data_IF_647364155947
#
_entry.id   IF_647364155947
#
_cell.length_a   1.000
_cell.length_b   1.000
_cell.length_c   1.000
_cell.angle_alpha   90.00
_cell.angle_beta   90.00
_cell.angle_gamma   90.00
#
_symmetry.space_group_name_H-M   'P 1'
#
loop_
_entity.id
_entity.type
_entity.pdbx_description
1 polymer ?
#
# COMPACT_ATOMS: atom_id res chain seq x y z
N UNK A 1 -11.48 -16.93 23.82
CA UNK A 1 -10.64 -17.33 23.15
C UNK A 1 -9.59 -16.80 23.83
N UNK A 2 -8.48 -18.10 23.76
CA UNK A 2 -7.04 -17.95 24.27
C UNK A 2 -6.28 -17.69 23.08
N UNK A 3 -6.15 -16.36 22.35
CA UNK A 3 -5.81 -15.78 21.51
C UNK A 3 -4.98 -14.49 21.66
N UNK A 4 -3.66 -14.80 21.85
CA UNK A 4 -2.64 -13.90 22.28
C UNK A 4 -1.44 -13.56 21.05
N UNK A 5 -2.39 -13.36 19.82
CA UNK A 5 -1.14 -13.39 18.70
C UNK A 5 -2.05 -12.27 17.52
N UNK A 6 -1.98 -11.21 17.11
CA UNK A 6 -2.75 -10.37 16.28
C UNK A 6 -1.76 -9.93 15.56
N UNK A 7 -2.02 -9.81 14.16
CA UNK A 7 -1.41 -9.18 13.08
C UNK A 7 -2.27 -8.39 12.52
N UNK A 8 -2.06 -7.09 12.22
CA UNK A 8 -2.53 -6.00 11.94
C UNK A 8 -2.18 -5.48 10.76
N UNK A 9 -2.99 -5.01 9.79
CA UNK A 9 -3.21 -4.49 8.28
C UNK A 9 -3.19 -3.28 8.57
N UNK A 10 -1.94 -2.75 8.65
CA UNK A 10 -1.77 -1.49 8.66
C UNK A 10 -1.34 -0.95 7.10
N UNK A 11 -0.73 0.30 7.34
CA UNK A 11 -0.53 0.61 5.74
C UNK A 11 0.59 1.76 5.42
N UNK A 12 1.39 2.01 5.10
CA UNK A 12 2.53 3.18 4.65
C UNK A 12 2.19 4.30 4.55
N UNK A 13 0.81 4.82 4.07
CA UNK A 13 0.35 5.80 4.47
C UNK A 13 0.32 6.35 5.51
N UNK A 14 0.48 6.10 6.68
CA UNK A 14 0.91 6.42 7.97
C UNK A 14 2.08 7.32 8.29
N UNK A 15 2.96 7.21 7.73
CA UNK A 15 4.28 7.90 7.18
C UNK A 15 3.78 9.51 6.51
N UNK A 16 2.74 9.61 6.06
CA UNK A 16 2.62 10.92 5.34
C UNK A 16 3.63 11.68 4.20
N UNK A 17 4.01 12.86 5.00
CA UNK A 17 5.04 13.51 3.76
C UNK A 17 6.20 13.74 4.68
N UNK A 18 6.17 14.12 6.14
CA UNK A 18 7.18 14.54 6.89
C UNK A 18 9.24 13.84 6.85
N UNK A 19 8.99 12.79 6.86
CA UNK A 19 9.97 11.71 6.40
C UNK A 19 10.66 12.21 4.80
N UNK A 20 11.63 11.57 4.63
CA UNK A 20 12.30 11.31 3.10
C UNK A 20 12.45 9.64 2.54
N UNK A 21 11.99 9.42 1.87
CA UNK A 21 11.96 8.05 1.31
C UNK A 21 13.41 7.92 0.89
N UNK A 22 13.45 6.33 1.10
CA UNK A 22 12.31 5.55 1.48
C UNK A 22 12.36 5.44 3.02
N UNK A 23 11.11 5.24 3.51
CA UNK A 23 10.70 5.41 4.99
C UNK A 23 10.97 3.60 5.55
N UNK A 24 11.39 3.88 6.53
CA UNK A 24 11.67 2.74 7.26
C UNK A 24 10.52 2.55 8.73
N UNK A 25 10.81 1.52 9.13
CA UNK A 25 9.70 1.71 10.24
C UNK A 25 9.64 2.49 11.39
N UNK A 26 10.83 2.94 11.99
CA UNK A 26 11.34 4.15 12.55
C UNK A 26 10.67 5.43 12.26
N UNK A 27 10.46 5.80 11.33
CA UNK A 27 10.42 6.97 10.83
C UNK A 27 9.02 7.61 11.69
N UNK A 28 9.13 8.84 11.56
CA UNK A 28 7.86 9.10 12.63
C UNK A 28 6.80 9.55 11.44
N UNK A 29 5.47 8.47 12.38
CA UNK A 29 3.98 9.05 11.40
C UNK A 29 3.13 10.47 11.39
N UNK A 30 2.97 10.73 10.55
CA UNK A 30 2.66 12.15 10.03
C UNK A 30 1.21 11.91 9.21
N UNK A 31 -0.18 11.03 9.56
CA UNK A 31 -1.00 10.42 8.57
C UNK A 31 -1.87 11.08 7.94
N UNK A 32 -1.81 12.19 6.96
CA UNK A 32 -2.82 13.79 6.43
C UNK A 32 -4.19 13.50 5.67
N UNK A 33 -4.40 11.73 6.06
CA UNK A 33 -5.91 11.72 5.40
C UNK A 33 -6.34 10.92 6.39
N UNK A 34 -7.78 10.53 6.90
CA UNK A 34 -8.51 10.11 7.56
C UNK A 34 -8.44 8.52 7.54
N UNK A 35 -8.23 7.74 6.44
CA UNK A 35 -7.98 6.50 6.52
C UNK A 35 -6.39 6.41 6.99
N UNK A 36 -5.19 7.13 6.76
CA UNK A 36 -3.83 7.29 7.72
C UNK A 36 -4.04 7.15 9.00
N UNK A 37 -4.51 8.22 9.34
CA UNK A 37 -5.28 8.52 10.83
C UNK A 37 -5.84 7.52 11.35
N UNK A 38 -6.71 6.39 10.78
CA UNK A 38 -7.02 5.75 11.38
C UNK A 38 -6.23 4.35 11.66
N UNK A 39 -5.73 4.19 10.90
CA UNK A 39 -4.41 3.19 10.96
C UNK A 39 -3.55 3.76 12.00
N UNK A 40 -3.44 4.55 11.99
CA UNK A 40 -1.98 4.98 13.00
C UNK A 40 -2.49 5.08 14.51
N UNK A 41 -4.13 5.42 14.64
CA UNK A 41 -4.63 5.40 15.46
C UNK A 41 -4.62 3.55 16.35
N UNK A 42 -5.33 2.94 15.71
CA UNK A 42 -5.40 1.82 15.57
C UNK A 42 -3.72 1.47 16.17
N UNK A 43 -2.26 1.55 15.33
CA UNK A 43 -1.34 1.37 15.81
C UNK A 43 -1.48 1.47 17.04
N UNK A 44 -1.84 2.99 17.22
CA UNK A 44 -1.07 3.22 18.47
C UNK A 44 -2.40 2.33 19.81
N UNK A 45 -3.39 2.50 19.89
CA UNK A 45 -3.91 1.54 20.70
C UNK A 45 -3.35 0.13 21.00
N UNK A 46 -3.27 -0.31 19.80
CA UNK A 46 -2.23 -1.88 19.69
C UNK A 46 -1.25 -1.78 21.05
N UNK A 47 -0.55 -0.94 20.69
CA UNK A 47 0.72 -0.42 21.66
C UNK A 47 0.53 -0.71 22.95
N UNK A 48 -1.05 0.28 22.99
CA UNK A 48 -1.08 0.37 24.85
C UNK A 48 -1.46 -1.00 25.28
N UNK A 49 -2.32 -1.70 24.35
CA UNK A 49 -3.04 -3.13 24.88
C UNK A 49 -1.16 -3.59 25.14
N UNK A 50 -0.59 -3.65 24.00
CA UNK A 50 1.10 -4.37 24.56
C UNK A 50 1.74 -4.00 25.71
N UNK A 51 1.81 -2.80 26.11
CA UNK A 51 2.35 -2.30 27.30
C UNK A 51 1.99 -2.44 28.58
N UNK A 52 0.70 -2.75 28.36
CA UNK A 52 -0.21 -2.93 29.69
C UNK A 52 -0.45 -4.70 30.00
N UNK A 53 0.06 -5.53 29.23
CA UNK A 53 0.52 -6.68 29.32
C UNK A 53 1.10 -7.70 28.23
N UNK A 54 2.77 -7.13 28.26
CA UNK A 54 3.93 -7.30 27.42
C UNK A 54 3.85 -9.36 27.58
N UNK A 55 4.20 -9.67 28.58
CA UNK A 55 3.81 -10.85 28.43
C UNK A 55 3.10 -11.91 27.56
N UNK A 56 2.14 -11.38 27.86
CA UNK A 56 0.88 -12.08 26.82
C UNK A 56 0.68 -11.68 25.79
N UNK A 57 0.75 -10.51 25.04
CA UNK A 57 0.41 -10.26 23.37
C UNK A 57 1.91 -10.39 22.78
N UNK A 58 1.63 -11.03 21.61
CA UNK A 58 2.43 -10.37 20.78
C UNK A 58 1.64 -9.78 19.17
N UNK A 59 2.20 -9.02 19.04
CA UNK A 59 1.68 -8.19 18.19
C UNK A 59 2.53 -7.55 17.15
N UNK A 60 1.77 -7.84 15.56
CA UNK A 60 2.78 -7.51 14.83
C UNK A 60 1.67 -6.70 13.77
N UNK A 61 2.45 -5.16 13.65
CA UNK A 61 1.96 -4.18 12.45
C UNK A 61 2.53 -4.55 11.01
N UNK A 62 2.01 -4.61 9.92
CA UNK A 62 2.42 -4.68 8.76
C UNK A 62 1.81 -3.56 8.06
N UNK A 63 3.19 -2.56 7.35
CA UNK A 63 2.85 -1.56 6.98
C UNK A 63 2.85 -1.66 5.37
N UNK A 64 1.24 -2.07 4.36
CA UNK A 64 1.36 -2.12 2.96
C UNK A 64 1.56 -1.01 2.34
N UNK A 65 2.69 -0.81 1.38
CA UNK A 65 2.92 -0.36 0.22
C UNK A 65 1.77 -0.62 -0.52
N UNK A 66 1.83 -0.38 -1.73
CA UNK A 66 0.65 -0.19 -3.11
C UNK A 66 1.04 -1.92 -3.21
N UNK A 67 -0.52 -3.11 -3.00
CA UNK A 67 -0.70 -4.02 -3.20
C UNK A 67 -1.12 -3.98 -5.02
N UNK A 68 -0.69 -4.70 -5.77
CA UNK A 68 -0.78 -5.33 -7.49
C UNK A 68 -0.81 -6.53 -7.60
N UNK A 69 -1.61 -6.61 -8.66
CA UNK A 69 -1.47 -8.19 -9.53
C UNK A 69 -2.89 -9.38 -8.87
N UNK A 70 -2.15 -10.09 -9.40
CA UNK A 70 -3.64 -11.59 -9.08
C UNK A 70 -2.88 -12.41 -8.57
N UNK A 71 -3.66 -13.92 -8.43
CA UNK A 71 -2.93 -15.02 -7.51
C UNK A 71 -2.35 -15.99 -9.52
N UNK A 72 -1.60 -16.42 -8.91
CA UNK A 72 -0.69 -17.28 -10.10
C UNK A 72 -1.64 -17.97 -10.85
N UNK A 73 -2.98 -18.16 -10.15
CA UNK A 73 -3.59 -19.63 -11.02
C UNK A 73 -5.18 -18.34 -11.83
N UNK A 74 -4.78 -17.20 -11.57
CA UNK A 74 -6.25 -16.43 -12.55
C UNK A 74 -7.16 -16.57 -11.72
N UNK A 75 -7.52 -17.42 -10.65
CA UNK A 75 -9.22 -17.45 -10.04
C UNK A 75 -9.41 -16.31 -8.72
N UNK A 76 -8.19 -15.72 -8.29
CA UNK A 76 -8.60 -15.12 -7.41
C UNK A 76 -7.58 -13.65 -7.92
N UNK A 77 -8.18 -12.72 -7.77
CA UNK A 77 -7.47 -11.10 -8.26
C UNK A 77 -8.79 -9.75 -7.73
N UNK A 78 -8.62 -8.83 -7.76
CA UNK A 78 -8.82 -7.30 -7.16
C UNK A 78 -10.16 -7.21 -8.29
N UNK A 79 -11.28 -7.46 -7.96
CA UNK A 79 -12.54 -7.21 -8.51
C UNK A 79 -13.77 -6.74 -7.65
N UNK A 80 -13.09 -4.99 -7.76
CA UNK A 80 -14.26 -4.51 -6.56
C UNK A 80 -15.71 -3.56 -6.59
N UNK A 81 -16.75 -3.70 -6.61
CA UNK A 81 -18.13 -3.52 -6.45
C UNK A 81 -17.80 -1.82 -6.67
N UNK A 82 -18.43 -1.71 -8.10
CA UNK A 82 -18.49 0.28 -8.42
C UNK A 82 -17.37 0.40 -8.95
N UNK A 83 -16.81 1.72 -8.58
CA UNK A 83 -15.45 2.33 -9.48
C UNK A 83 -14.66 2.15 -8.43
N UNK A 84 -13.21 1.53 -9.29
CA UNK A 84 -12.13 1.44 -8.95
C UNK A 84 -11.65 2.70 -8.02
N UNK A 85 -10.96 2.71 -7.01
CA UNK A 85 -9.94 3.60 -6.37
C UNK A 85 -8.48 3.56 -6.92
N UNK A 86 -8.44 2.06 -6.71
CA UNK A 86 -6.56 1.92 -7.15
C UNK A 86 -6.09 1.62 -8.35
N UNK A 87 -5.16 2.66 -8.96
CA UNK A 87 -4.77 2.31 -10.44
C UNK A 87 -5.13 1.14 -11.30
N UNK A 88 -4.48 0.04 -10.68
CA UNK A 88 -4.12 -1.22 -11.41
C UNK A 88 -5.43 -1.58 -11.95
N UNK A 89 -6.38 -1.86 -11.04
CA UNK A 89 -8.19 -2.23 -11.30
C UNK A 89 -8.67 -1.10 -12.41
N UNK A 90 -8.27 0.04 -12.51
CA UNK A 90 -8.63 1.36 -13.47
C UNK A 90 -8.05 0.85 -14.62
N UNK A 91 -6.55 0.66 -14.78
CA UNK A 91 -5.81 0.20 -15.84
C UNK A 91 -6.80 -1.10 -16.27
N UNK A 92 -6.98 -1.94 -15.71
CA UNK A 92 -7.76 -3.41 -16.24
C UNK A 92 -9.02 -2.68 -17.07
N UNK A 93 -9.70 -1.99 -16.03
CA UNK A 93 -10.99 -1.63 -16.66
C UNK A 93 -11.08 -1.02 -17.74
N UNK A 94 -9.96 0.31 -18.08
CA UNK A 94 -10.06 1.30 -19.09
C UNK A 94 -9.76 0.16 -20.21
N UNK A 95 -8.52 -1.20 -20.22
CA UNK A 95 -8.17 -1.76 -21.32
C UNK A 95 -9.75 -2.84 -22.22
N UNK A 96 -10.43 -2.93 -20.63
CA UNK A 96 -11.40 -4.21 -21.19
C UNK A 96 -12.79 -3.25 -21.58
N UNK A 97 -12.97 -2.20 -21.30
CA UNK A 97 -14.06 -1.50 -21.67
C UNK A 97 -13.52 -0.08 -22.57
N UNK A 98 -12.28 0.25 -23.08
CA UNK A 98 -12.12 1.19 -23.71
C UNK A 98 -12.46 2.93 -23.31
N UNK A 99 -12.47 2.85 -21.60
CA UNK A 99 -12.18 4.14 -20.94
C UNK A 99 -11.59 4.51 -20.77
N UNK A 100 -11.89 6.02 -20.48
CA UNK A 100 -10.77 6.68 -20.04
C UNK A 100 -10.00 6.91 -18.40
N UNK A 101 -8.95 6.95 -18.10
CA UNK A 101 -8.37 6.75 -16.27
C UNK A 101 -8.30 8.46 -16.45
N UNK A 102 -8.19 9.03 -15.34
CA UNK A 102 -7.74 9.90 -14.53
C UNK A 102 -6.36 9.94 -13.79
N UNK A 103 -5.24 10.44 -14.13
CA UNK A 103 -4.31 10.70 -13.57
C UNK A 103 -4.61 11.75 -12.59
N UNK A 104 -4.18 12.34 -11.37
CA UNK A 104 -4.24 13.11 -10.23
C UNK A 104 -2.64 13.62 -9.84
N UNK A 105 -2.85 15.02 -10.92
CA UNK A 105 -1.23 15.67 -10.47
C UNK A 105 -0.69 14.98 -11.98
N UNK A 106 0.16 16.70 -12.51
CA UNK A 106 1.13 16.43 -13.37
C UNK A 106 2.35 16.92 -13.13
N UNK A 107 2.45 17.49 -11.82
CA UNK A 107 3.12 19.03 -11.41
C UNK A 107 3.80 18.13 -10.05
N UNK A 108 3.97 17.05 -9.86
CA UNK A 108 4.44 16.58 -8.75
C UNK A 108 6.00 16.62 -8.86
N UNK A 109 6.64 16.87 -7.30
CA UNK A 109 7.84 16.86 -7.53
C UNK A 109 8.71 15.62 -7.96
N UNK A 110 8.65 15.32 -9.18
CA UNK A 110 8.85 13.71 -9.52
C UNK A 110 9.25 13.85 -10.70
N UNK A 111 10.45 12.76 -11.28
CA UNK A 111 10.76 12.98 -12.92
C UNK A 111 9.80 13.04 -14.05
N UNK A 112 8.46 12.73 -14.29
CA UNK A 112 7.34 12.98 -14.85
C UNK A 112 6.35 13.65 -14.55
N UNK A 113 5.98 14.39 -13.56
CA UNK A 113 5.02 15.10 -12.71
C UNK A 113 4.31 14.03 -12.21
N UNK A 114 3.98 12.77 -11.82
CA UNK A 114 2.95 11.88 -11.19
C UNK A 114 4.22 11.35 -10.28
N UNK A 115 2.63 10.71 -9.11
CA UNK A 115 3.01 10.25 -8.01
C UNK A 115 3.71 8.95 -8.30
N UNK A 116 4.65 8.88 -6.92
CA UNK A 116 5.74 7.34 -6.86
C UNK A 116 5.09 6.72 -5.97
N UNK A 117 5.15 5.62 -6.24
CA UNK A 117 4.66 4.36 -5.67
C UNK A 117 5.57 3.02 -5.20
N UNK A 118 5.57 2.30 -3.89
CA UNK A 118 6.21 0.79 -4.08
C UNK A 118 4.96 0.20 -4.37
N UNK A 119 5.17 -0.82 -5.36
CA UNK A 119 4.52 -1.53 -6.01
C UNK A 119 4.59 -3.21 -5.80
N UNK A 120 3.97 -3.76 -4.40
CA UNK A 120 4.05 -5.35 -4.28
C UNK A 120 3.36 -6.39 -4.77
N UNK A 121 3.35 -7.09 -5.25
CA UNK A 121 2.69 -8.04 -5.85
C UNK A 121 1.60 -8.69 -4.50
N UNK A 122 0.38 -9.29 -4.81
CA UNK A 122 -0.56 -9.71 -3.67
C UNK A 122 0.03 -10.90 -3.10
N UNK A 123 1.00 -12.03 -3.79
CA UNK A 123 1.12 -12.90 -3.31
C UNK A 123 2.46 -12.73 -2.31
N UNK A 124 3.06 -11.88 -2.33
CA UNK A 124 4.13 -11.52 -1.84
C UNK A 124 3.90 -11.10 -0.54
N UNK A 125 2.71 -10.20 -0.73
CA UNK A 125 2.13 -9.58 0.60
C UNK A 125 1.61 -10.72 1.59
N UNK A 126 0.61 -11.31 0.96
CA UNK A 126 -0.20 -12.84 1.60
C UNK A 126 1.29 -13.97 2.30
N UNK A 127 2.29 -13.72 1.87
CA UNK A 127 3.39 -14.59 2.14
C UNK A 127 3.72 -13.80 3.47
N UNK A 128 4.05 -12.30 3.42
CA UNK A 128 4.46 -11.36 4.54
C UNK A 128 3.61 -11.46 5.78
N UNK A 129 2.21 -12.33 5.58
CA UNK A 129 1.26 -12.72 6.68
C UNK A 129 1.35 -13.79 7.36
N UNK A 130 1.24 -14.86 6.66
CA UNK A 130 1.75 -16.59 6.38
C UNK A 130 3.37 -16.51 7.61
N UNK A 131 4.35 -15.80 6.53
CA UNK A 131 5.27 -15.51 7.71
C UNK A 131 5.71 -15.27 9.05
N UNK A 132 4.62 -13.63 9.51
CA UNK A 132 4.19 -13.20 10.22
C UNK A 132 3.50 -14.32 11.31
N UNK A 133 2.95 -15.01 11.10
CA UNK A 133 1.48 -16.01 11.74
C UNK A 133 2.82 -17.06 12.22
N UNK A 134 3.63 -17.89 11.22
CA UNK A 134 4.58 -18.71 11.60
C UNK A 134 5.77 -18.81 12.49
N UNK A 135 6.15 -17.14 12.08
CA UNK A 135 7.52 -17.18 13.55
C UNK A 135 6.80 -17.32 14.65
N UNK A 136 7.15 -18.15 15.28
CA UNK A 136 6.21 -18.45 16.80
C UNK A 136 7.52 -17.90 17.79
N UNK A 137 8.80 -17.08 17.15
CA UNK A 137 9.78 -16.99 18.17
C UNK A 137 10.12 -15.70 18.42
N UNK A 138 9.01 -14.72 17.64
CA UNK A 138 9.19 -13.66 17.68
C UNK A 138 7.97 -13.17 18.42
N UNK A 139 8.65 -12.78 19.84
CA UNK A 139 7.51 -11.99 20.80
C UNK A 139 8.09 -10.65 20.78
N UNK A 140 6.45 -9.96 21.14
CA UNK A 140 6.37 -8.79 21.39
C UNK A 140 6.07 -7.69 20.38
N UNK A 141 6.09 -7.22 20.74
CA UNK A 141 5.63 -5.62 19.49
C UNK A 141 6.39 -5.12 18.24
N UNK A 142 5.84 -5.43 17.41
CA UNK A 142 6.72 -5.53 15.87
C UNK A 142 5.98 -4.74 14.68
N UNK A 143 6.98 -3.86 13.96
CA UNK A 143 6.36 -3.33 12.99
C UNK A 143 6.96 -3.59 11.31
N UNK A 144 6.19 -4.03 10.74
CA UNK A 144 7.52 -4.22 9.46
C UNK A 144 6.77 -3.79 8.39
N UNK A 145 7.46 -3.11 7.23
CA UNK A 145 6.93 -2.33 5.89
C UNK A 145 6.81 -3.61 5.09
N UNK A 146 5.70 -3.76 4.32
CA UNK A 146 5.73 -4.62 3.24
C UNK A 146 5.81 -3.86 1.84
N UNK A 147 6.78 -3.92 1.43
CA UNK A 147 7.08 -3.13 -0.45
C UNK A 147 8.49 -4.02 -0.71
N UNK A 148 8.69 -3.18 -1.57
CA UNK A 148 9.84 -3.50 -2.38
C UNK A 148 10.91 -2.50 -2.23
N UNK A 149 10.55 -1.84 -1.86
CA UNK A 149 11.49 -0.64 -1.82
C UNK A 149 12.07 0.21 -3.38
N UNK A 150 10.94 -0.11 -4.23
CA UNK A 150 11.44 0.49 -5.33
C UNK A 150 10.48 0.92 -5.76
N UNK A 151 10.62 2.94 -6.20
CA UNK A 151 9.72 3.57 -6.16
C UNK A 151 9.27 3.39 -8.12
N UNK A 152 8.03 3.17 -8.26
CA UNK A 152 7.67 3.75 -9.96
C UNK A 152 6.25 4.72 -9.74
N UNK A 153 6.67 5.63 -11.02
CA UNK A 153 5.31 6.46 -11.33
C UNK A 153 4.16 5.81 -11.48
N UNK A 154 3.40 6.89 -11.66
CA UNK A 154 1.97 6.22 -12.02
C UNK A 154 1.93 6.66 -13.71
N UNK A 155 2.56 7.07 -14.40
CA UNK A 155 3.11 6.99 -15.76
C UNK A 155 3.83 6.04 -16.09
N UNK A 156 4.99 5.94 -15.54
CA UNK A 156 5.84 4.27 -16.10
C UNK A 156 5.30 3.14 -15.38
N UNK A 157 4.04 3.12 -14.67
CA UNK A 157 3.33 2.21 -14.65
C UNK A 157 2.53 1.78 -15.78
N UNK A 158 1.74 2.91 -16.42
CA UNK A 158 0.91 2.89 -17.44
C UNK A 158 1.73 2.42 -18.61
N UNK A 159 2.58 2.91 -18.58
CA UNK A 159 3.85 2.96 -19.93
C UNK A 159 4.50 1.35 -19.75
N UNK A 160 4.62 0.81 -19.24
CA UNK A 160 5.06 -0.60 -18.84
C UNK A 160 3.54 -1.59 -19.08
N UNK A 161 2.58 -0.77 -18.46
CA UNK A 161 1.50 -2.28 -18.84
C UNK A 161 0.78 -1.91 -20.19
N UNK A 162 1.04 -0.70 -20.97
CA UNK A 162 1.29 -0.78 -22.33
C UNK A 162 1.71 -1.38 -23.36
N UNK A 163 3.40 -1.49 -22.70
CA UNK A 163 4.39 -2.28 -23.44
C UNK A 163 4.05 -4.28 -23.26
N UNK A 164 3.95 -4.37 -22.37
CA UNK A 164 3.99 -5.75 -21.66
C UNK A 164 2.80 -6.11 -22.70
N UNK A 165 1.29 -5.58 -22.86
CA UNK A 165 0.17 -6.27 -23.33
C UNK A 165 0.02 -5.62 -24.48
N UNK A 166 0.80 -4.87 -25.61
CA UNK A 166 0.79 -4.37 -26.53
C UNK A 166 -0.41 -3.81 -27.02
N UNK A 167 -0.62 -2.54 -26.39
CA UNK A 167 -2.28 -2.20 -25.77
C UNK A 167 -1.50 -0.51 -25.76
N UNK A 168 -2.74 0.43 -25.93
CA UNK A 168 -2.94 1.94 -25.14
C UNK A 168 -3.61 2.38 -24.47
N UNK A 169 -3.89 3.10 -23.77
CA UNK A 169 -4.53 3.11 -22.77
C UNK A 169 -4.86 4.88 -22.71
N UNK A 170 -6.08 4.94 -22.99
CA UNK A 170 -6.44 6.53 -22.74
C UNK A 170 -6.60 7.11 -21.68
N UNK A 171 -5.66 8.10 -21.01
CA UNK A 171 -5.84 8.88 -19.88
C UNK A 171 -5.87 10.66 -19.92
N UNK A 172 -6.27 10.90 -18.74
CA UNK A 172 -6.14 12.51 -18.91
C UNK A 172 -5.75 12.73 -17.52
N UNK A 173 -4.76 13.61 -17.30
CA UNK A 173 -4.74 14.70 -16.37
C UNK A 173 -5.29 15.27 -15.95
N UNK A 174 -5.31 15.10 -13.98
CA UNK A 174 -6.57 16.05 -13.07
C UNK A 174 -6.02 16.58 -12.00
N UNK A 175 -5.97 17.46 -11.37
CA UNK A 175 -5.60 17.59 -10.70
C UNK A 175 -5.55 16.49 -9.49
N UNK A 176 -4.42 17.20 -8.22
CA UNK A 176 -4.27 16.45 -7.40
C UNK A 176 -5.38 15.79 -6.37
N UNK A 177 -5.23 14.91 -5.96
CA UNK A 177 -6.35 14.40 -5.16
C UNK A 177 -5.56 15.08 -3.68
N UNK A 178 -6.81 15.98 -2.96
CA UNK A 178 -6.29 15.96 -1.44
C UNK A 178 -5.94 14.44 -0.29
N UNK A 179 -4.91 14.90 -0.11
CA UNK A 179 -4.17 13.81 0.75
C UNK A 179 -3.54 12.75 0.35
N UNK A 180 -3.37 12.70 -0.90
CA UNK A 180 -2.24 11.98 -2.03
C UNK A 180 -0.58 12.54 -0.86
N UNK A 181 0.54 11.48 -1.31
CA UNK A 181 1.63 12.28 -1.21
C UNK A 181 2.34 12.05 -2.70
N UNK A 182 3.50 12.92 -3.15
CA UNK A 182 4.74 12.69 -4.01
C UNK A 182 5.02 11.72 -4.56
N UNK A 183 5.57 10.76 -3.32
CA UNK A 183 6.77 9.66 -3.15
C UNK A 183 6.10 8.79 -1.69
N UNK A 184 5.72 7.51 -2.37
CA UNK A 184 5.45 6.67 -0.91
C UNK A 184 6.09 5.47 -1.46
N UNK A 185 7.29 5.20 -0.50
CA UNK A 185 8.63 4.07 -0.80
C UNK A 185 9.22 3.76 0.06
#
# INVERSE_FOLDING_TARGET
>A
FNCNKLIFSSSATVYGEINKPPFKENCKLNPINPYAKNKACIESFLKDIFDSQQEKWNIINLRYFNPIGAHSTGLIGENPVGKPNNIFPLILNACSKNEEIYIFGNDWPTSDGTCIRDYIHVEDLAEGHVKSLENTSLKGFHTFNLGTGIGTSVLELIKTFEISNNLKINYKFHKRREGDTAILV
#
